data_IF_545488724086
#
_entry.id   IF_545488724086
#
_cell.length_a   1.000
_cell.length_b   1.000
_cell.length_c   1.000
_cell.angle_alpha   90.00
_cell.angle_beta   90.00
_cell.angle_gamma   90.00
#
_symmetry.space_group_name_H-M   'P 1'
#
loop_
_entity.id
_entity.type
_entity.pdbx_description
1 polymer ?
#
# COMPACT_ATOMS: atom_id res chain seq x y z
N UNK A 1 15.01 -8.48 -4.37
CA UNK A 1 14.08 -8.16 -4.20
C UNK A 1 13.57 -7.26 -4.65
N UNK A 2 12.60 -7.81 -5.58
CA UNK A 2 11.83 -6.56 -6.60
C UNK A 2 10.99 -5.56 -4.95
N UNK A 3 10.92 -3.90 -5.83
CA UNK A 3 10.39 -3.56 -4.29
C UNK A 3 9.53 -2.76 -5.28
N UNK A 4 8.27 -2.39 -4.94
CA UNK A 4 7.18 -2.05 -5.87
C UNK A 4 6.61 -0.78 -5.31
N UNK A 5 6.27 0.38 -5.96
CA UNK A 5 5.43 1.40 -5.42
C UNK A 5 4.58 1.69 -5.86
N UNK A 6 3.13 1.36 -5.48
CA UNK A 6 1.97 1.81 -6.05
C UNK A 6 1.72 3.22 -5.18
N UNK A 7 1.86 4.20 -6.75
CA UNK A 7 2.24 5.55 -6.17
C UNK A 7 0.52 5.74 -6.91
N UNK A 8 -0.39 6.66 -5.52
CA UNK A 8 -1.61 7.47 -5.99
C UNK A 8 -1.46 8.70 -6.27
N UNK A 9 -1.38 8.93 -7.54
CA UNK A 9 -0.83 10.70 -8.33
C UNK A 9 -2.20 11.12 -7.59
N UNK A 10 -1.68 12.02 -6.49
CA UNK A 10 -2.48 13.37 -6.12
C UNK A 10 -1.36 13.95 -4.99
N UNK A 11 -0.16 14.75 -5.77
CA UNK A 11 0.92 15.92 -4.51
C UNK A 11 1.31 16.69 -5.60
N UNK A 12 0.19 17.69 -6.02
CA UNK A 12 0.69 18.73 -6.67
C UNK A 12 -0.81 20.03 -7.35
N UNK A 13 -1.25 20.72 -6.35
CA UNK A 13 -1.73 21.56 -6.37
C UNK A 13 -2.27 22.40 -5.25
N UNK A 14 -1.71 22.38 -3.97
CA UNK A 14 -2.50 23.27 -2.31
C UNK A 14 -1.00 23.29 -1.27
N UNK A 15 -0.02 23.78 -1.91
CA UNK A 15 0.53 24.41 -1.33
C UNK A 15 1.11 26.18 -2.04
N UNK A 16 -0.18 27.23 -0.93
CA UNK A 16 -0.08 28.03 -0.60
C UNK A 16 -0.80 28.96 0.31
N UNK A 17 -0.44 28.43 1.44
CA UNK A 17 -0.41 29.71 2.72
C UNK A 17 0.67 29.08 4.26
N UNK A 18 1.24 30.38 4.24
CA UNK A 18 2.18 30.43 5.07
C UNK A 18 1.54 30.44 6.59
N UNK A 19 2.42 30.01 7.80
CA UNK A 19 2.43 30.81 8.99
C UNK A 19 3.50 30.20 9.98
N UNK A 20 4.84 29.82 9.59
CA UNK A 20 5.67 29.31 10.75
C UNK A 20 6.13 30.30 11.66
N UNK A 21 6.05 30.42 13.11
CA UNK A 21 6.44 31.00 13.97
C UNK A 21 8.02 30.71 14.46
N UNK A 22 9.16 31.32 14.35
CA UNK A 22 10.26 30.80 15.21
C UNK A 22 10.60 31.08 16.42
N UNK A 23 10.54 30.47 17.49
CA UNK A 23 11.44 30.48 18.41
C UNK A 23 13.10 29.80 18.43
N UNK A 24 13.63 30.77 18.66
CA UNK A 24 15.10 30.34 18.62
C UNK A 24 15.48 29.69 20.21
N UNK A 25 16.00 29.26 20.34
CA UNK A 25 17.06 28.59 21.74
C UNK A 25 18.37 27.63 21.11
N UNK A 26 19.28 28.14 21.75
CA UNK A 26 20.73 27.14 21.63
C UNK A 26 21.47 28.04 23.50
N UNK A 27 22.71 26.78 23.55
CA UNK A 27 22.76 26.17 23.65
C UNK A 27 23.30 25.04 24.92
N UNK A 28 23.80 23.68 25.19
CA UNK A 28 24.82 23.46 26.47
C UNK A 28 24.10 22.35 26.87
N UNK A 29 24.59 20.56 26.15
CA UNK A 29 24.19 19.41 27.26
C UNK A 29 25.35 18.92 26.47
N UNK A 30 26.38 18.04 26.79
CA UNK A 30 26.98 16.72 26.91
C UNK A 30 27.28 16.36 25.59
N UNK A 31 28.47 16.07 25.29
CA UNK A 31 28.58 15.24 23.54
C UNK A 31 28.77 13.55 24.19
N UNK A 32 28.21 13.22 25.40
CA UNK A 32 28.39 11.62 25.97
C UNK A 32 26.76 11.00 26.04
N UNK A 33 25.50 11.93 25.60
CA UNK A 33 24.16 11.81 25.52
C UNK A 33 24.36 11.20 24.25
N UNK A 34 24.91 12.07 23.39
CA UNK A 34 24.92 11.75 21.70
C UNK A 34 25.46 10.44 21.40
N UNK A 35 25.98 10.00 21.96
CA UNK A 35 26.42 8.91 21.32
C UNK A 35 25.54 7.68 21.89
N UNK A 36 25.15 7.27 22.82
CA UNK A 36 24.00 6.69 23.54
C UNK A 36 22.80 6.37 23.32
N UNK A 37 22.80 7.71 22.66
CA UNK A 37 21.35 7.85 21.55
C UNK A 37 21.45 7.18 20.27
N UNK A 38 22.55 7.37 19.77
CA UNK A 38 23.09 7.16 18.39
C UNK A 38 23.36 5.32 18.39
N UNK A 39 23.44 5.03 19.68
CA UNK A 39 24.42 3.62 19.82
C UNK A 39 22.64 2.91 19.96
N UNK A 40 21.66 3.10 20.77
CA UNK A 40 20.34 2.82 20.91
C UNK A 40 19.17 2.86 19.51
N UNK A 41 19.97 3.95 18.87
CA UNK A 41 19.23 3.89 17.76
C UNK A 41 19.54 3.09 16.43
N UNK A 42 20.89 2.13 16.63
CA UNK A 42 21.23 1.15 15.99
C UNK A 42 20.95 -0.02 16.53
N UNK A 43 20.88 -0.06 17.85
CA UNK A 43 19.76 -1.22 18.36
C UNK A 43 18.37 -1.11 17.92
N UNK A 44 18.10 -0.76 17.02
CA UNK A 44 16.41 -1.05 16.74
C UNK A 44 16.11 -2.67 16.98
N UNK A 45 15.65 -2.94 18.45
CA UNK A 45 15.29 -4.87 18.07
C UNK A 45 15.21 -5.21 16.84
N UNK A 46 16.03 -5.79 16.40
CA UNK A 46 15.68 -6.96 14.71
C UNK A 46 14.42 -7.74 14.76
N UNK A 47 14.25 -8.59 15.91
CA UNK A 47 13.03 -8.84 16.26
C UNK A 47 11.73 -8.14 16.58
N UNK A 48 11.42 -6.78 16.81
CA UNK A 48 10.24 -6.13 16.24
C UNK A 48 10.11 -5.33 14.62
N UNK A 49 11.23 -5.82 13.74
CA UNK A 49 11.17 -4.96 12.74
C UNK A 49 9.83 -5.23 11.70
N UNK A 50 9.84 -6.73 12.08
CA UNK A 50 8.21 -7.27 11.34
C UNK A 50 7.19 -6.57 11.64
N UNK A 51 6.97 -5.76 12.55
CA UNK A 51 5.77 -5.09 13.44
C UNK A 51 5.68 -3.72 13.01
N UNK A 52 6.53 -3.16 11.69
CA UNK A 52 5.83 -2.29 11.49
C UNK A 52 5.30 -1.89 9.88
N UNK A 53 4.05 -1.54 10.46
CA UNK A 53 3.30 -1.62 8.55
C UNK A 53 3.40 -0.10 8.02
N UNK A 54 4.56 0.33 8.51
CA UNK A 54 5.18 1.95 7.83
C UNK A 54 6.40 2.10 8.07
N UNK A 55 6.80 1.84 6.56
CA UNK A 55 8.05 1.73 6.71
C UNK A 55 9.16 3.31 7.27
N UNK A 56 8.31 4.35 7.24
CA UNK A 56 8.50 5.97 7.61
C UNK A 56 8.23 6.10 8.78
N UNK A 57 8.29 5.11 9.86
CA UNK A 57 8.29 4.99 10.97
C UNK A 57 9.62 3.84 11.79
N UNK A 58 10.09 3.66 10.49
CA UNK A 58 11.03 2.64 11.08
C UNK A 58 12.63 3.93 11.45
N UNK A 59 12.96 3.71 12.25
CA UNK A 59 13.94 5.35 12.76
C UNK A 59 15.62 4.22 12.89
N UNK A 60 16.74 4.78 12.35
CA UNK A 60 16.58 6.00 11.45
C UNK A 60 15.83 5.47 9.66
N UNK A 61 15.34 5.93 8.99
CA UNK A 61 14.95 5.97 7.42
C UNK A 61 16.03 5.42 7.07
N UNK A 62 16.42 4.75 6.42
CA UNK A 62 18.18 3.99 5.84
C UNK A 62 17.80 3.00 4.80
N UNK A 63 18.29 3.21 3.51
CA UNK A 63 18.09 2.09 2.59
C UNK A 63 18.30 0.79 3.33
N UNK A 64 19.45 0.09 4.36
CA UNK A 64 19.32 -0.61 4.99
C UNK A 64 18.58 -1.38 6.36
N UNK A 65 17.61 0.03 6.73
CA UNK A 65 17.02 -0.49 7.95
C UNK A 65 15.53 -0.76 7.20
N UNK A 66 15.34 0.18 6.05
CA UNK A 66 13.96 -0.20 5.21
C UNK A 66 14.59 -1.69 5.14
N UNK A 67 15.21 -1.92 4.07
CA UNK A 67 15.26 -3.58 3.76
C UNK A 67 15.49 -4.70 4.64
N UNK A 68 16.35 -4.39 5.92
CA UNK A 68 16.12 -5.39 6.88
C UNK A 68 14.48 -5.18 7.32
N UNK A 69 13.60 -4.82 7.41
CA UNK A 69 12.27 -4.54 7.78
C UNK A 69 11.53 -5.54 7.12
N UNK A 70 11.28 -5.07 5.59
CA UNK A 70 10.89 -5.60 4.64
C UNK A 70 11.12 -7.13 4.58
N UNK A 71 12.45 -7.69 5.04
CA UNK A 71 12.84 -9.00 4.93
C UNK A 71 12.46 -9.78 6.35
N UNK A 72 12.10 -9.15 7.08
CA UNK A 72 11.64 -9.28 8.18
C UNK A 72 9.80 -9.70 8.68
N UNK A 73 9.61 -8.53 7.55
CA UNK A 73 8.17 -8.90 7.14
C UNK A 73 8.22 -10.28 6.52
N UNK A 74 8.78 -10.25 5.27
CA UNK A 74 8.47 -11.58 4.49
C UNK A 74 8.62 -12.70 5.07
N UNK A 75 9.48 -12.97 5.76
CA UNK A 75 9.88 -14.02 7.02
C UNK A 75 8.52 -14.00 7.43
N UNK A 76 8.10 -13.07 8.33
CA UNK A 76 6.66 -13.02 8.84
C UNK A 76 5.30 -13.64 8.20
N UNK A 77 5.74 -13.36 6.60
CA UNK A 77 4.44 -14.09 5.57
C UNK A 77 3.63 -12.49 5.60
N UNK A 78 4.15 -11.29 5.65
CA UNK A 78 3.91 -10.01 5.54
C UNK A 78 4.04 -9.67 4.55
N UNK A 79 3.41 -9.54 3.24
CA UNK A 79 3.68 -9.45 1.98
C UNK A 79 3.50 -7.59 1.48
N UNK A 80 2.37 -6.81 2.58
CA UNK A 80 2.11 -5.51 2.05
C UNK A 80 3.23 -4.57 3.09
N UNK A 81 3.32 -3.53 3.11
CA UNK A 81 3.64 -2.55 4.10
C UNK A 81 3.97 -1.05 3.60
N UNK A 82 3.09 -0.30 4.16
CA UNK A 82 3.25 1.13 3.68
C UNK A 82 4.70 2.03 3.72
N UNK A 83 4.05 2.90 2.85
CA UNK A 83 5.17 3.74 2.83
C UNK A 83 5.01 5.16 2.74
N UNK A 84 4.48 5.63 3.64
CA UNK A 84 4.09 7.21 3.82
C UNK A 84 2.46 7.02 2.75
N UNK A 85 2.48 7.66 1.52
CA UNK A 85 1.02 7.58 1.02
C UNK A 85 1.19 6.23 -0.04
N UNK A 86 2.33 5.50 -0.02
CA UNK A 86 2.44 4.65 -1.27
C UNK A 86 2.34 3.06 -0.74
N UNK A 87 1.94 2.00 -1.55
CA UNK A 87 1.93 0.99 -0.55
C UNK A 87 2.88 0.16 -1.57
N UNK A 88 4.04 -0.76 -0.52
CA UNK A 88 5.23 -1.36 -0.68
C UNK A 88 4.66 -2.87 -1.17
N UNK A 89 4.32 -3.45 -2.25
CA UNK A 89 3.77 -5.24 -1.93
C UNK A 89 5.32 -6.11 -2.49
N UNK A 90 5.38 -7.05 -1.87
CA UNK A 90 6.49 -8.06 -2.20
C UNK A 90 5.83 -9.29 -2.97
N UNK A 91 6.87 -9.64 -3.71
CA UNK A 91 5.32 -11.33 -4.12
C UNK A 91 6.46 -12.31 -3.47
N UNK A 92 5.13 -13.10 -3.18
CA UNK A 92 5.53 -14.09 -2.19
C UNK A 92 5.62 -15.87 -2.80
N UNK A 93 5.60 -15.44 -4.39
CA UNK A 93 5.77 -16.37 -5.33
C UNK A 93 4.88 -17.80 -4.94
N UNK A 94 4.03 -17.61 -4.05
CA UNK A 94 3.35 -18.40 -3.78
C UNK A 94 1.66 -18.43 -3.75
N UNK A 95 0.79 -18.96 -4.13
CA UNK A 95 -0.37 -18.99 -4.04
C UNK A 95 -1.38 -18.54 -2.97
N UNK A 96 -2.05 -18.12 -2.63
CA UNK A 96 -1.97 -17.17 -1.04
C UNK A 96 -3.75 -16.85 -1.37
N UNK A 97 -4.69 -18.01 -1.05
CA UNK A 97 -6.11 -17.52 -1.81
C UNK A 97 -6.85 -17.10 -0.83
N UNK A 98 -6.55 -17.05 0.80
CA UNK A 98 -7.02 -16.65 1.29
C UNK A 98 -6.88 -14.88 1.76
N UNK A 99 -6.09 -14.69 1.34
CA UNK A 99 -5.21 -12.74 1.43
C UNK A 99 -5.96 -12.17 0.66
N UNK A 100 -6.49 -12.80 -1.06
CA UNK A 100 -8.09 -12.31 -1.69
C UNK A 100 -9.06 -13.23 -1.90
N UNK A 101 -9.46 -13.05 -0.74
CA UNK A 101 -10.81 -13.84 -0.76
C UNK A 101 -11.63 -12.98 -1.07
N UNK A 102 -12.84 -12.90 -1.25
CA UNK A 102 -14.25 -12.30 -1.37
C UNK A 102 -14.41 -11.74 -0.56
N UNK A 103 -14.51 -12.30 1.00
CA UNK A 103 -14.61 -11.96 2.12
C UNK A 103 -13.69 -11.09 3.12
N UNK A 104 -12.40 -11.07 2.46
CA UNK A 104 -11.48 -10.27 2.77
C UNK A 104 -11.77 -8.88 2.02
N UNK A 105 -12.22 -8.85 0.77
CA UNK A 105 -12.33 -7.87 -0.09
C UNK A 105 -14.03 -6.81 0.93
N UNK A 106 -14.82 -7.77 1.28
CA UNK A 106 -15.77 -6.97 1.97
C UNK A 106 -15.19 -6.60 3.60
N UNK A 107 -14.44 -7.07 3.60
CA UNK A 107 -13.55 -6.76 5.55
C UNK A 107 -13.37 -5.03 5.38
N UNK A 108 -12.33 -5.30 4.15
CA UNK A 108 -11.91 -3.69 3.62
C UNK A 108 -13.18 -2.66 3.63
N UNK A 109 -13.96 -3.25 2.39
CA UNK A 109 -15.20 -2.40 1.92
C UNK A 109 -15.77 -1.83 2.85
N UNK A 110 -16.49 -3.00 3.77
CA UNK A 110 -17.46 -2.20 4.90
C UNK A 110 -16.51 -1.37 6.28
N UNK A 111 -15.75 -2.09 7.06
CA UNK A 111 -14.33 -1.09 7.65
C UNK A 111 -14.77 0.58 7.43
N UNK A 112 -15.04 1.04 8.62
CA UNK A 112 -15.32 2.58 8.30
C UNK A 112 -13.81 3.26 8.39
N UNK A 113 -12.69 2.87 9.21
CA UNK A 113 -11.21 3.16 8.62
C UNK A 113 -10.35 2.41 8.56
N UNK A 114 -10.33 1.60 7.21
CA UNK A 114 -9.74 0.70 6.35
C UNK A 114 -8.11 0.62 6.52
N UNK A 115 -7.50 2.15 7.08
CA UNK A 115 -6.31 2.36 7.30
C UNK A 115 -6.16 1.81 8.83
N UNK A 116 -6.76 1.54 9.44
CA UNK A 116 -6.53 1.09 10.72
C UNK A 116 -6.05 -0.82 11.17
N UNK A 117 -6.49 -1.09 9.85
CA UNK A 117 -6.38 -2.57 9.33
C UNK A 117 -4.80 -3.14 8.91
N UNK A 118 -4.14 -4.15 8.69
CA UNK A 118 -2.79 -4.72 8.19
C UNK A 118 -2.56 -3.90 6.70
N UNK A 119 -1.54 -3.12 6.59
CA UNK A 119 -1.24 -3.10 5.08
C UNK A 119 -1.57 -4.01 4.08
N UNK A 120 -1.99 -3.51 3.18
CA UNK A 120 -3.11 -3.99 1.76
C UNK A 120 -3.90 -3.10 0.86
N UNK A 121 -3.51 -4.16 -0.39
CA UNK A 121 -3.79 -3.34 -1.64
C UNK A 121 -5.03 -3.15 -1.33
N UNK A 122 -5.99 -3.52 -0.88
CA UNK A 122 -7.60 -3.33 -0.91
C UNK A 122 -8.02 -1.91 -0.07
N UNK A 123 -6.74 -1.39 1.21
CA UNK A 123 -6.46 -0.19 1.53
C UNK A 123 -6.78 0.84 0.41
N UNK A 124 -5.52 0.67 -0.33
CA UNK A 124 -5.66 1.63 -1.53
C UNK A 124 -6.60 1.68 -2.95
N UNK A 125 -7.63 0.03 -2.85
CA UNK A 125 -8.56 0.25 -3.72
C UNK A 125 -10.19 0.91 -3.32
N UNK A 126 -9.80 1.15 -1.32
CA UNK A 126 -11.10 1.36 -0.98
C UNK A 126 -10.51 3.31 -1.01
N UNK A 127 -9.72 3.44 -0.87
CA UNK A 127 -9.43 4.88 -0.78
C UNK A 127 -10.11 5.63 -2.06
N UNK A 128 -9.35 5.29 -3.08
CA UNK A 128 -9.53 5.67 -4.60
C UNK A 128 -11.37 5.36 -4.61
N UNK A 129 -11.43 4.51 -4.31
CA UNK A 129 -13.51 4.06 -4.34
C UNK A 129 -14.11 5.57 -4.01
N UNK A 130 -13.91 5.60 -2.44
CA UNK A 130 -14.03 6.48 -1.70
C UNK A 130 -14.06 8.05 -2.22
N UNK A 131 -13.26 7.96 -2.20
CA UNK A 131 -12.38 9.26 -3.13
C UNK A 131 -13.71 9.83 -4.75
N UNK A 132 -13.99 8.16 -5.60
CA UNK A 132 -14.73 8.60 -6.28
C UNK A 132 -16.25 9.04 -5.87
N UNK A 133 -16.90 8.20 -4.94
CA UNK A 133 -18.25 7.88 -4.36
C UNK A 133 -18.53 9.01 -3.73
N UNK A 134 -17.78 10.04 -2.84
CA UNK A 134 -17.75 10.34 -1.73
C UNK A 134 -17.71 12.04 -2.16
N UNK A 135 -17.06 12.65 -3.22
CA UNK A 135 -17.48 13.85 -4.07
C UNK A 135 -18.38 14.42 -4.36
N UNK A 136 -18.50 15.37 -4.54
CA UNK A 136 -19.81 16.10 -5.27
C UNK A 136 -19.84 16.45 -6.89
N UNK A 137 -18.58 16.59 -7.59
CA UNK A 137 -18.07 16.36 -8.90
C UNK A 137 -16.66 14.75 -8.78
N UNK A 138 -17.48 14.08 -9.27
CA UNK A 138 -16.41 13.11 -9.88
C UNK A 138 -14.98 13.04 -10.59
N UNK A 139 -14.20 12.81 -9.54
CA UNK A 139 -12.77 12.98 -10.22
C UNK A 139 -12.20 12.08 -10.46
N UNK A 140 -11.35 11.78 -11.62
CA UNK A 140 -11.04 10.51 -12.26
C UNK A 140 -9.82 10.18 -11.35
N UNK A 141 -9.88 8.79 -10.76
CA UNK A 141 -8.47 8.56 -9.64
C UNK A 141 -7.83 7.55 -10.54
N UNK A 142 -6.66 7.36 -10.87
CA UNK A 142 -5.64 6.55 -10.95
C UNK A 142 -4.46 5.68 -9.88
N UNK A 143 -4.22 4.39 -10.10
CA UNK A 143 -3.55 3.89 -9.77
C UNK A 143 -2.57 3.23 -10.30
N UNK A 144 -1.49 3.46 -10.24
CA UNK A 144 -0.17 3.56 -10.63
C UNK A 144 0.67 2.00 -10.30
N UNK A 145 0.77 1.16 -10.94
CA UNK A 145 1.61 -0.18 -10.38
C UNK A 145 2.58 -0.05 -11.07
N UNK A 146 3.71 -0.23 -10.56
CA UNK A 146 5.34 0.00 -10.65
C UNK A 146 6.27 -1.14 -10.11
N UNK A 147 7.26 -1.13 -11.34
CA UNK A 147 8.13 -3.07 -10.46
C UNK A 147 8.98 -3.39 -11.55
N UNK A 148 9.46 -4.14 -11.36
CA UNK A 148 10.05 -4.69 -12.69
C UNK A 148 9.29 -6.18 -13.10
N UNK A 149 10.32 -6.56 -13.96
CA UNK A 149 9.51 -7.99 -14.87
C UNK A 149 9.56 -9.54 -13.64
N UNK A 150 8.50 -9.98 -13.43
CA UNK A 150 8.73 -11.32 -12.86
C UNK A 150 7.64 -11.01 -11.26
N UNK A 151 7.52 -9.34 -11.23
CA UNK A 151 7.38 -8.75 -9.68
C UNK A 151 5.86 -8.42 -9.13
N UNK A 152 4.85 -9.03 -9.85
CA UNK A 152 3.90 -9.06 -9.76
C UNK A 152 2.57 -8.21 -10.59
N UNK A 153 3.15 -7.19 -10.94
CA UNK A 153 2.41 -5.46 -11.55
C UNK A 153 0.72 -6.32 -11.77
N UNK A 154 0.87 -7.62 -13.17
CA UNK A 154 -0.52 -7.54 -13.57
C UNK A 154 -1.35 -8.67 -12.59
N UNK A 155 -0.53 -9.41 -11.76
CA UNK A 155 -1.31 -9.89 -10.33
C UNK A 155 -2.33 -8.76 -10.11
N UNK A 156 -1.38 -7.77 -9.13
CA UNK A 156 -1.93 -6.88 -8.62
C UNK A 156 -3.16 -5.76 -9.29
N UNK A 157 -2.99 -5.35 -10.84
CA UNK A 157 -4.00 -5.28 -11.25
C UNK A 157 -5.20 -6.02 -11.68
N UNK A 158 -4.89 -6.93 -11.47
CA UNK A 158 -6.67 -8.21 -11.35
C UNK A 158 -7.20 -8.11 -10.13
N UNK A 159 -6.14 -8.55 -9.11
CA UNK A 159 -6.52 -8.28 -7.90
C UNK A 159 -7.61 -6.65 -7.63
N UNK A 160 -6.95 -5.53 -8.31
CA UNK A 160 -7.85 -4.04 -7.84
C UNK A 160 -9.07 -4.47 -8.76
N UNK A 161 -9.05 -5.07 -9.96
CA UNK A 161 -10.31 -4.81 -10.71
C UNK A 161 -11.18 -5.90 -9.96
N UNK A 162 -10.64 -6.79 -9.59
CA UNK A 162 -11.91 -7.88 -9.21
C UNK A 162 -12.72 -7.38 -7.37
N UNK A 163 -12.05 -6.73 -7.01
CA UNK A 163 -11.99 -5.97 -5.62
C UNK A 163 -13.29 -4.68 -6.55
N UNK A 164 -12.84 -3.82 -7.18
CA UNK A 164 -14.05 -3.07 -7.80
C UNK A 164 -15.51 -3.87 -8.53
N UNK A 165 -15.20 -4.73 -8.50
CA UNK A 165 -16.41 -5.24 -9.57
C UNK A 165 -17.02 -6.13 -8.12
N UNK A 166 -16.37 -6.29 -7.30
CA UNK A 166 -17.14 -7.17 -6.28
C UNK A 166 -17.88 -6.24 -5.47
N UNK A 167 -17.63 -5.01 -5.00
CA UNK A 167 -17.76 -3.76 -4.34
C UNK A 167 -18.98 -3.24 -5.03
N UNK A 168 -18.69 -2.88 -6.34
CA UNK A 168 -19.87 -2.18 -7.07
C UNK A 168 -21.41 -3.36 -7.27
N UNK A 169 -20.67 -4.38 -7.58
CA UNK A 169 -22.19 -5.89 -7.11
C UNK A 169 -22.57 -5.93 -6.27
N UNK A 170 -21.59 -5.26 -4.89
CA UNK A 170 -22.59 -5.44 -3.75
C UNK A 170 -23.22 -3.68 -3.17
N UNK A 171 -22.80 -3.02 -3.87
CA UNK A 171 -24.43 -1.75 -3.99
C UNK A 171 -25.25 -1.70 -4.81
N UNK A 172 -25.01 -2.56 -5.86
CA UNK A 172 -26.19 -2.51 -6.92
C UNK A 172 -27.30 -3.33 -6.74
N UNK A 173 -27.45 -4.19 -5.54
CA UNK A 173 -27.86 -5.34 -5.36
C UNK A 173 -28.56 -6.63 -5.62
N UNK A 174 -27.84 -6.69 -6.82
CA UNK A 174 -27.45 -7.49 -7.77
C UNK A 174 -26.22 -8.65 -7.44
N UNK A 175 -27.06 -9.43 -6.67
CA UNK A 175 -26.32 -10.73 -6.16
C UNK A 175 -25.79 -11.57 -7.57
N UNK A 176 -25.04 -11.16 -8.19
CA UNK A 176 -24.42 -11.41 -9.28
C UNK A 176 -23.05 -11.75 -9.33
N UNK A 177 -22.48 -13.00 -8.60
CA UNK A 177 -21.07 -13.82 -8.87
C UNK A 177 -20.96 -13.85 -10.37
N UNK A 178 -21.89 -13.95 -11.47
CA UNK A 178 -21.53 -14.37 -12.65
C UNK A 178 -21.10 -12.82 -13.45
N UNK A 179 -21.55 -11.65 -12.86
CA UNK A 179 -20.87 -9.88 -12.93
C UNK A 179 -19.40 -9.46 -13.34
N UNK A 180 -19.02 -10.33 -11.43
CA UNK A 180 -17.52 -10.08 -11.16
C UNK A 180 -17.12 -11.09 -12.03
N UNK A 181 -17.31 -12.61 -11.86
CA UNK A 181 -16.59 -13.18 -12.85
C UNK A 181 -16.58 -12.87 -14.61
N UNK A 182 -17.34 -12.10 -15.19
CA UNK A 182 -17.66 -11.75 -16.32
C UNK A 182 -16.65 -10.83 -16.41
N UNK A 183 -16.45 -9.82 -15.70
CA UNK A 183 -15.40 -8.17 -15.15
C UNK A 183 -14.30 -8.80 -15.22
N UNK A 184 -13.75 -9.86 -14.31
CA UNK A 184 -12.46 -10.90 -14.10
C UNK A 184 -12.14 -11.21 -15.23
N UNK A 185 -12.93 -11.78 -15.93
CA UNK A 185 -12.53 -12.68 -17.75
C UNK A 185 -12.08 -12.06 -18.11
N UNK A 186 -13.14 -11.23 -18.56
CA UNK A 186 -13.00 -10.03 -19.97
C UNK A 186 -11.57 -9.29 -19.60
N UNK A 187 -11.29 -8.79 -18.64
CA UNK A 187 -9.37 -8.50 -17.88
C UNK A 187 -8.60 -9.88 -18.48
N UNK A 188 -8.65 -10.22 -17.52
CA UNK A 188 -7.88 -11.98 -18.28
C UNK A 188 -7.75 -12.41 -19.86
N UNK A 189 -8.47 -12.21 -20.14
CA UNK A 189 -8.59 -13.08 -21.79
C UNK A 189 -7.92 -11.45 -22.38
N UNK A 190 -7.74 -10.34 -22.00
CA UNK A 190 -7.01 -9.35 -22.81
C UNK A 190 -5.36 -9.67 -22.77
N UNK A 191 -4.81 -9.72 -21.72
CA UNK A 191 -3.45 -10.19 -21.70
C UNK A 191 -2.84 -10.91 -22.77
N UNK A 192 -3.36 -12.26 -23.06
CA UNK A 192 -2.34 -12.67 -24.32
C UNK A 192 -2.39 -12.30 -25.32
N UNK A 193 -3.48 -11.34 -25.75
CA UNK A 193 -3.09 -10.27 -26.93
C UNK A 193 -2.64 -9.10 -26.61
N UNK A 194 -2.62 -8.60 -25.31
CA UNK A 194 -1.23 -7.33 -24.90
C UNK A 194 -0.05 -7.85 -24.98
N UNK A 195 0.52 -8.77 -24.24
CA UNK A 195 1.70 -9.44 -24.09
C UNK A 195 1.31 -10.05 -25.90
N UNK A 196 1.33 -10.20 -26.63
CA UNK A 196 1.28 -10.98 -28.02
C UNK A 196 1.69 -9.69 -28.85
N UNK A 197 1.87 -8.70 -28.60
CA UNK A 197 1.71 -7.56 -28.96
C UNK A 197 2.80 -6.31 -28.26
N UNK A 198 2.86 -6.64 -27.37
CA UNK A 198 3.64 -5.64 -26.69
C UNK A 198 4.32 -6.54 -24.88
#
# INVERSE_FOLDING_TARGET
>A
MCVFFLNLVWFFLHQQNKGLVLKSVSPQTSLNDSLEGEVREFLTDESQLHAFDDLTKVNPVTPTTVLKCLQARYSAKLFYTQAGCTLVALNPFQHLPDLYSLDMMKLYHCAPQPQEFKPHIFIVAEEAYRNIRDQLEPLNQSLVVSGESGAGKTWTSRCLMKYYATVAASSSGLKSQSTVERIERRVLDSNPIMEAFG
#
